data_IF_857154246960
#
_entry.id   IF_857154246960
#
_cell.length_a   1.000
_cell.length_b   1.000
_cell.length_c   1.000
_cell.angle_alpha   90.00
_cell.angle_beta   90.00
_cell.angle_gamma   90.00
#
_symmetry.space_group_name_H-M   'P 1'
#
loop_
_entity.id
_entity.type
_entity.pdbx_description
1 polymer ?
#
# COMPACT_ATOMS: atom_id res chain seq x y z
N UNK A 1 7.81 -32.68 -30.92
CA UNK A 1 7.32 -33.39 -29.65
C UNK A 1 7.50 -32.18 -28.28
N UNK A 2 8.91 -32.49 -28.29
CA UNK A 2 9.16 -31.70 -27.07
C UNK A 2 9.04 -29.95 -26.43
N UNK A 3 9.10 -28.94 -27.98
CA UNK A 3 9.01 -27.69 -27.60
C UNK A 3 7.43 -27.38 -27.13
N UNK A 4 6.23 -28.93 -28.16
CA UNK A 4 4.68 -28.55 -27.52
C UNK A 4 4.44 -28.77 -26.03
N UNK A 5 5.26 -29.93 -26.00
CA UNK A 5 5.14 -30.29 -24.17
C UNK A 5 5.44 -29.29 -23.30
N UNK A 6 6.56 -28.74 -23.27
CA UNK A 6 7.35 -27.51 -22.92
C UNK A 6 5.97 -26.05 -22.71
N UNK A 7 5.38 -26.02 -24.11
CA UNK A 7 4.72 -24.85 -24.03
C UNK A 7 3.43 -25.13 -23.49
N UNK A 8 2.61 -26.56 -23.18
CA UNK A 8 1.63 -26.70 -22.36
C UNK A 8 2.10 -26.79 -21.13
N UNK A 9 3.26 -27.23 -20.34
CA UNK A 9 3.84 -27.31 -19.21
C UNK A 9 3.62 -25.24 -18.78
N UNK A 10 4.55 -24.87 -19.39
CA UNK A 10 4.53 -23.27 -19.33
C UNK A 10 3.11 -22.89 -18.96
N UNK A 11 2.31 -22.89 -20.01
CA UNK A 11 1.26 -22.51 -20.08
C UNK A 11 0.31 -22.93 -18.67
N UNK A 12 0.47 -24.56 -18.34
CA UNK A 12 -0.17 -25.02 -17.32
C UNK A 12 0.19 -23.95 -16.01
N UNK A 13 1.52 -23.74 -15.78
CA UNK A 13 2.05 -23.30 -14.85
C UNK A 13 1.59 -21.72 -14.34
N UNK A 14 1.97 -21.25 -15.24
CA UNK A 14 0.82 -19.90 -15.04
C UNK A 14 -0.50 -19.80 -14.84
N UNK A 15 -1.44 -20.15 -15.88
CA UNK A 15 -2.44 -20.49 -15.41
C UNK A 15 -3.11 -21.28 -13.76
N UNK A 16 -1.71 -21.77 -13.23
CA UNK A 16 -2.16 -22.28 -11.77
C UNK A 16 -1.37 -21.32 -10.93
N UNK A 17 -0.92 -21.13 -11.59
CA UNK A 17 -0.22 -19.19 -10.66
C UNK A 17 -0.95 -18.68 -10.59
N UNK A 18 -2.19 -18.05 -11.94
CA UNK A 18 -2.36 -16.78 -11.67
C UNK A 18 -4.37 -17.21 -11.02
N UNK A 19 -4.40 -18.22 -10.76
CA UNK A 19 -5.50 -18.73 -10.43
C UNK A 19 -5.48 -19.37 -8.49
N UNK A 20 -3.77 -19.37 -8.37
CA UNK A 20 -3.67 -19.03 -6.72
C UNK A 20 -3.70 -17.56 -6.48
N UNK A 21 -2.79 -16.91 -7.23
CA UNK A 21 -3.06 -14.99 -7.08
C UNK A 21 -4.76 -14.63 -6.87
N UNK A 22 -5.50 -15.48 -7.55
CA UNK A 22 -6.94 -14.85 -8.06
C UNK A 22 -7.63 -14.90 -6.38
N UNK A 23 -7.28 -15.40 -5.22
CA UNK A 23 -7.27 -15.17 -4.11
C UNK A 23 -6.98 -13.99 -3.47
N UNK A 24 -5.84 -13.47 -3.80
CA UNK A 24 -5.05 -12.71 -2.88
C UNK A 24 -6.05 -11.01 -2.94
N UNK A 25 -6.81 -11.03 -1.57
CA UNK A 25 -7.29 -9.83 -1.62
C UNK A 25 -6.13 -8.88 -1.23
N UNK A 26 -5.68 -8.48 -2.18
CA UNK A 26 -5.25 -6.60 -2.23
C UNK A 26 -5.73 -5.91 -0.85
N UNK A 27 -5.37 -5.43 0.57
CA UNK A 27 -6.43 -5.00 0.85
C UNK A 27 -5.28 -3.66 0.91
N UNK A 28 -6.08 -2.26 0.43
CA UNK A 28 -5.81 -1.10 0.37
C UNK A 28 -4.79 -0.78 1.64
N UNK A 29 -3.77 -0.49 1.69
CA UNK A 29 -3.30 0.58 2.65
C UNK A 29 -4.46 0.96 3.74
N UNK A 30 -4.33 1.05 4.99
CA UNK A 30 -5.88 1.50 5.46
C UNK A 30 -6.01 3.58 5.09
N UNK A 31 -7.10 3.57 4.43
CA UNK A 31 -6.74 5.10 3.89
C UNK A 31 -6.49 6.08 5.05
N UNK A 32 -5.84 6.78 5.14
CA UNK A 32 -4.72 7.74 5.96
C UNK A 32 -6.48 8.33 6.67
N UNK A 33 -6.50 7.66 7.66
CA UNK A 33 -7.92 7.93 8.52
C UNK A 33 -7.25 8.54 9.63
N UNK A 34 -5.86 8.69 10.32
CA UNK A 34 -4.89 9.18 10.89
C UNK A 34 -3.89 9.50 9.78
N UNK A 35 -3.70 10.40 9.33
CA UNK A 35 -2.43 10.91 8.50
C UNK A 35 -2.04 12.17 9.18
N UNK A 36 -1.21 11.40 10.79
CA UNK A 36 -0.47 12.04 11.71
C UNK A 36 0.59 12.97 10.82
N UNK A 37 0.32 14.40 10.43
CA UNK A 37 1.10 15.06 10.14
C UNK A 37 1.94 15.80 10.75
N UNK A 38 3.40 16.38 10.41
CA UNK A 38 4.21 17.15 11.14
C UNK A 38 3.55 18.85 11.55
N UNK A 39 3.13 19.42 12.50
CA UNK A 39 2.94 20.54 12.06
C UNK A 39 4.12 21.52 13.04
N UNK A 40 4.63 22.30 11.95
CA UNK A 40 5.75 23.36 12.08
C UNK A 40 5.42 24.21 13.08
N UNK A 41 6.39 24.58 14.41
CA UNK A 41 6.22 25.40 15.22
C UNK A 41 5.44 27.09 14.78
N UNK A 42 4.39 27.26 15.72
CA UNK A 42 4.01 28.42 14.99
C UNK A 42 3.60 29.51 16.28
N UNK A 43 3.26 30.80 16.01
CA UNK A 43 2.80 31.32 17.03
C UNK A 43 1.03 31.43 16.74
N UNK A 44 0.95 31.20 17.78
CA UNK A 44 -0.90 31.16 17.99
C UNK A 44 -1.22 32.79 18.49
N UNK A 45 -2.89 32.59 18.34
CA UNK A 45 -3.43 33.72 18.71
C UNK A 45 -2.68 33.77 20.21
N UNK A 46 -2.79 35.16 20.81
CA UNK A 46 -2.61 35.38 22.23
C UNK A 46 -0.52 35.49 22.33
N UNK A 47 -0.01 35.49 21.21
CA UNK A 47 1.30 35.37 21.02
C UNK A 47 2.09 34.19 21.97
N UNK A 48 1.44 32.91 22.06
CA UNK A 48 2.09 32.09 22.65
C UNK A 48 2.86 31.35 21.53
N UNK A 49 3.87 31.18 22.05
CA UNK A 49 4.79 29.91 21.15
C UNK A 49 4.04 28.45 20.86
N UNK A 50 3.82 27.84 20.41
CA UNK A 50 3.45 26.63 19.73
C UNK A 50 4.87 25.58 19.38
N UNK A 51 5.23 24.51 19.86
CA UNK A 51 6.32 23.69 19.28
C UNK A 51 5.68 22.53 18.87
N UNK A 52 6.61 22.54 17.90
CA UNK A 52 6.14 21.47 16.57
C UNK A 52 6.12 20.40 17.39
N UNK A 53 4.66 19.62 17.09
CA UNK A 53 4.23 18.51 17.23
C UNK A 53 3.41 17.82 15.71
N UNK A 54 2.71 16.34 16.29
CA UNK A 54 2.05 15.75 15.38
C UNK A 54 0.82 15.92 15.92
N UNK A 55 0.00 16.23 14.66
CA UNK A 55 -1.46 16.98 14.38
C UNK A 55 -1.95 15.86 13.75
N UNK A 56 -3.12 15.49 13.92
CA UNK A 56 -4.35 15.09 12.64
C UNK A 56 -5.28 16.61 11.76
N UNK A 57 -4.94 16.11 10.59
CA UNK A 57 -5.57 17.11 9.69
C UNK A 57 -6.59 16.47 9.35
#
# INVERSE_FOLDING_TARGET
MRRFMSTVLLGAALLGGAMSLAGCIVVPPPRPYHQRVWIGGYWAPQHVWVAGHWGYR
#
